data_IF_247330498329
#
_entry.id   IF_247330498329
#
_cell.length_a   1.000
_cell.length_b   1.000
_cell.length_c   1.000
_cell.angle_alpha   90.00
_cell.angle_beta   90.00
_cell.angle_gamma   90.00
#
_symmetry.space_group_name_H-M   'P 1'
#
loop_
_entity.id
_entity.type
_entity.pdbx_description
1 polymer ?
#
# COMPACT_ATOMS: atom_id res chain seq x y z
N UNK A 1 0.65 -25.00 -14.67
CA UNK A 1 0.17 -24.19 -14.04
C UNK A 1 0.34 -23.05 -13.33
N UNK A 2 0.43 -21.56 -13.71
CA UNK A 2 1.27 -20.62 -13.42
C UNK A 2 0.64 -20.73 -12.31
N UNK A 3 1.83 -20.42 -11.29
CA UNK A 3 1.36 -20.33 -9.60
C UNK A 3 1.84 -18.74 -9.91
N UNK A 4 0.54 -18.14 -10.29
CA UNK A 4 0.39 -16.15 -10.04
C UNK A 4 0.65 -16.12 -8.39
N UNK A 5 1.65 -15.81 -7.94
CA UNK A 5 1.54 -14.91 -6.47
C UNK A 5 1.95 -13.59 -7.34
N UNK A 6 1.09 -12.69 -6.57
CA UNK A 6 1.36 -11.25 -6.87
C UNK A 6 1.30 -10.24 -5.71
N UNK A 7 1.70 -9.66 -5.36
CA UNK A 7 1.22 -8.12 -4.67
C UNK A 7 0.81 -7.06 -5.50
N UNK A 8 -0.60 -6.58 -5.36
CA UNK A 8 -1.16 -5.59 -7.07
C UNK A 8 -0.55 -4.29 -6.28
N UNK A 9 -0.80 -4.00 -5.19
CA UNK A 9 -0.35 -2.83 -4.17
C UNK A 9 0.67 -3.05 -3.24
N UNK A 10 1.57 -1.96 -2.94
CA UNK A 10 2.43 -2.15 -1.11
C UNK A 10 2.37 -0.27 -0.77
N UNK A 11 1.99 0.16 0.06
CA UNK A 11 3.11 1.19 0.20
C UNK A 11 4.54 1.19 0.05
N UNK A 12 4.92 2.19 -0.70
CA UNK A 12 6.43 2.46 -0.62
C UNK A 12 6.97 3.39 0.66
N UNK A 13 6.02 4.62 0.94
CA UNK A 13 6.48 5.18 2.38
C UNK A 13 5.67 5.18 3.08
N UNK A 14 5.35 5.23 3.79
CA UNK A 14 4.02 4.95 5.18
C UNK A 14 4.78 5.79 6.62
N UNK A 15 3.77 6.50 7.15
CA UNK A 15 4.08 6.92 8.49
C UNK A 15 3.97 6.13 9.67
N UNK A 16 5.22 6.21 10.73
CA UNK A 16 5.05 5.19 11.81
C UNK A 16 3.12 5.56 12.20
N UNK A 17 3.34 4.06 13.08
CA UNK A 17 1.92 3.53 13.87
C UNK A 17 0.73 3.95 12.88
N UNK A 18 1.22 3.75 11.64
CA UNK A 18 -0.04 3.79 10.70
C UNK A 18 -0.53 2.92 10.30
N UNK A 19 -1.78 2.19 9.96
CA UNK A 19 -2.19 0.93 9.36
C UNK A 19 -2.71 1.08 8.40
N UNK A 20 -2.69 -0.20 7.51
CA UNK A 20 -2.31 -0.59 5.57
C UNK A 20 -2.63 -1.94 5.86
N UNK A 21 -3.43 -1.98 4.80
CA UNK A 21 -3.71 -3.44 3.96
C UNK A 21 -2.49 -3.36 3.02
N UNK A 22 -2.43 -4.48 3.36
CA UNK A 22 -1.04 -5.78 2.13
C UNK A 22 -2.61 -6.60 1.67
N UNK A 23 -2.44 -6.09 0.26
CA UNK A 23 -3.59 -7.69 -0.50
C UNK A 23 -2.75 -8.31 -0.81
N UNK A 24 -2.72 -9.41 -0.89
CA UNK A 24 -2.04 -10.52 -1.86
C UNK A 24 -2.78 -11.76 -2.30
N UNK A 25 -2.32 -11.79 -3.77
CA UNK A 25 -3.17 -12.22 -4.88
C UNK A 25 -2.59 -13.96 -4.66
N UNK A 26 -3.64 -15.01 -4.82
CA UNK A 26 -2.53 -16.25 -4.43
C UNK A 26 -3.94 -17.17 -5.42
N UNK A 27 -3.89 -18.52 -5.53
CA UNK A 27 -4.40 -19.51 -6.10
C UNK A 27 -5.49 -20.12 -5.01
N UNK A 28 -5.82 -19.23 -4.01
CA UNK A 28 -6.17 -19.96 -2.94
C UNK A 28 -5.74 -20.48 -1.45
N UNK A 29 -3.88 -20.39 -1.89
CA UNK A 29 -3.26 -20.49 -0.88
C UNK A 29 -3.02 -19.65 0.16
N UNK A 30 -3.11 -19.85 1.59
CA UNK A 30 -3.28 -18.62 2.39
C UNK A 30 -1.63 -18.33 2.66
N UNK A 31 -1.57 -17.12 2.09
CA UNK A 31 0.42 -16.53 2.50
C UNK A 31 0.83 -16.81 4.12
N UNK A 32 2.25 -17.07 4.19
CA UNK A 32 2.46 -16.53 5.60
C UNK A 32 3.51 -15.54 5.34
N UNK A 33 3.18 -14.54 6.12
CA UNK A 33 4.04 -13.07 6.47
C UNK A 33 5.25 -13.37 7.34
N UNK A 34 6.42 -12.80 7.27
CA UNK A 34 7.29 -12.27 7.77
C UNK A 34 7.34 -11.13 7.54
N UNK A 35 6.61 -10.08 8.62
CA UNK A 35 6.49 -8.95 8.85
C UNK A 35 7.81 -7.67 9.61
N UNK A 36 8.69 -8.50 9.75
CA UNK A 36 9.96 -7.93 11.03
C UNK A 36 9.26 -7.14 12.01
N UNK A 37 9.24 -5.39 11.97
CA UNK A 37 9.23 -4.96 13.14
C UNK A 37 7.12 -4.58 12.66
N UNK A 38 6.69 -4.52 11.50
CA UNK A 38 5.38 -4.54 11.75
C UNK A 38 4.15 -5.62 12.26
N UNK A 39 3.41 -4.95 12.91
CA UNK A 39 2.47 -5.92 13.75
C UNK A 39 1.45 -5.96 12.56
N UNK A 40 1.11 -7.38 12.40
CA UNK A 40 -0.33 -8.20 12.62
C UNK A 40 -0.99 -7.78 13.03
N UNK A 41 -2.32 -7.24 12.17
CA UNK A 41 -3.81 -6.77 13.38
C UNK A 41 -4.56 -7.74 13.08
N UNK A 42 -5.14 -8.19 11.64
CA UNK A 42 -6.04 -9.08 11.27
C UNK A 42 -5.54 -9.64 9.53
N UNK A 43 -6.64 -10.44 9.32
CA UNK A 43 -5.93 -11.46 8.04
C UNK A 43 -7.36 -12.02 7.50
N UNK A 44 -8.16 -11.39 6.12
CA UNK A 44 -9.24 -11.43 6.09
C UNK A 44 -9.03 -12.18 4.37
N UNK A 45 -9.71 -12.99 4.07
CA UNK A 45 -10.07 -13.54 2.44
C UNK A 45 -11.64 -12.58 1.63
N UNK A 46 -10.73 -12.00 0.57
CA UNK A 46 -11.68 -11.17 -0.29
C UNK A 46 -12.05 -12.00 -1.51
N UNK A 47 -13.18 -12.76 -1.66
CA UNK A 47 -13.69 -13.58 -2.58
C UNK A 47 -14.05 -12.63 -4.14
N UNK A 48 -14.22 -11.29 -3.71
CA UNK A 48 -14.28 -10.39 -4.82
C UNK A 48 -12.87 -10.10 -5.28
N UNK A 49 -12.22 -9.88 -4.60
CA UNK A 49 -10.67 -9.47 -5.14
C UNK A 49 -9.62 -10.96 -5.37
N UNK A 50 -10.42 -11.96 -5.03
CA UNK A 50 -9.54 -12.91 -4.75
C UNK A 50 -7.90 -13.06 -4.11
N UNK A 51 -8.51 -12.14 -2.90
CA UNK A 51 -6.95 -11.83 -2.30
C UNK A 51 -7.18 -12.07 -0.95
N UNK A 52 -5.92 -12.70 -0.69
CA UNK A 52 -5.56 -11.87 1.40
C UNK A 52 -5.43 -10.79 1.40
N UNK A 53 -6.11 -10.14 2.35
CA UNK A 53 -5.91 -8.77 3.09
C UNK A 53 -5.64 -8.76 4.50
N UNK A 54 -3.82 -8.59 4.63
CA UNK A 54 -3.20 -8.54 5.87
C UNK A 54 -3.44 -7.00 6.14
N UNK A 55 -4.00 -6.62 7.45
CA UNK A 55 -4.33 -5.38 7.65
C UNK A 55 -2.64 -5.39 9.09
N UNK A 56 -1.52 -4.28 8.98
CA UNK A 56 -0.86 -4.32 9.00
C UNK A 56 -0.35 -3.00 9.93
N UNK A 57 -0.16 -2.77 11.35
CA UNK A 57 0.46 -1.43 11.68
C UNK A 57 2.03 -0.99 11.47
N UNK A 58 2.52 0.15 10.93
CA UNK A 58 3.66 0.08 10.82
C UNK A 58 4.25 0.43 12.17
N UNK A 59 5.63 0.14 12.61
CA UNK A 59 6.30 0.63 13.85
C UNK A 59 6.15 2.29 14.71
N UNK A 60 6.55 2.37 15.72
CA UNK A 60 6.96 3.44 16.10
C UNK A 60 8.51 4.15 15.55
N UNK A 61 9.13 3.61 15.56
CA UNK A 61 10.64 3.78 14.99
C UNK A 61 10.36 3.85 13.42
N UNK A 62 11.36 4.79 13.20
CA UNK A 62 11.69 5.20 11.83
C UNK A 62 12.55 3.94 10.90
N UNK A 63 13.00 3.41 9.67
CA UNK A 63 13.86 2.88 8.79
C UNK A 63 12.84 2.50 7.54
N UNK A 64 13.74 1.72 7.15
CA UNK A 64 13.50 0.76 5.94
C UNK A 64 13.12 -0.78 6.34
N UNK A 65 12.07 -1.18 6.31
CA UNK A 65 11.55 -2.55 6.67
C UNK A 65 11.25 -2.62 5.57
N UNK A 66 11.28 -4.63 5.91
CA UNK A 66 10.64 -5.77 4.64
C UNK A 66 10.08 -6.21 5.30
N UNK A 67 8.66 -6.45 3.98
CA UNK A 67 8.17 -7.64 4.11
C UNK A 67 8.16 -8.64 3.44
N UNK A 68 7.77 -9.83 3.76
CA UNK A 68 8.71 -11.22 2.92
C UNK A 68 6.97 -11.95 3.07
N UNK A 69 6.71 -12.46 1.69
CA UNK A 69 5.06 -13.08 1.46
C UNK A 69 5.58 -14.51 1.04
N UNK A 70 5.59 -15.41 1.77
CA UNK A 70 5.73 -16.84 1.63
C UNK A 70 4.07 -17.45 1.04
N UNK A 71 3.82 -18.08 -0.36
CA UNK A 71 2.99 -19.07 -0.92
C UNK A 71 3.54 -20.14 -1.24
N UNK A 72 3.35 -20.88 -0.80
CA UNK A 72 3.60 -22.28 -0.88
C UNK A 72 5.22 -22.76 -1.21
N UNK A 73 5.94 -22.43 -2.44
CA UNK A 73 8.01 -22.39 -2.91
C UNK A 73 7.58 -21.02 -3.03
N UNK A 74 6.97 -20.04 -3.42
CA UNK A 74 7.38 -18.63 -3.76
C UNK A 74 7.36 -18.02 -2.55
N UNK A 75 8.53 -17.22 -2.67
CA UNK A 75 8.55 -15.65 -1.71
C UNK A 75 8.69 -14.24 -2.44
N UNK A 76 7.84 -13.47 -2.21
CA UNK A 76 7.96 -12.01 -3.03
C UNK A 76 8.30 -11.08 -1.52
N UNK A 77 9.01 -9.94 -2.22
CA UNK A 77 9.01 -9.25 -1.02
C UNK A 77 8.76 -8.07 -1.40
N UNK A 78 8.45 -7.07 -0.51
CA UNK A 78 8.32 -5.48 -0.24
C UNK A 78 9.04 -4.82 0.62
N UNK A 79 9.63 -3.59 0.27
CA UNK A 79 10.25 -3.04 1.06
C UNK A 79 9.78 -1.34 1.09
N UNK A 80 9.25 -1.24 2.35
CA UNK A 80 8.48 -0.14 2.96
C UNK A 80 9.34 1.11 3.87
N UNK A 81 9.75 1.96 3.46
CA UNK A 81 10.37 3.10 4.27
C UNK A 81 9.32 3.58 5.38
N UNK A 82 9.55 3.52 6.73
CA UNK A 82 8.76 4.22 7.37
C UNK A 82 9.64 5.28 8.10
N UNK A 83 8.52 6.42 8.01
CA UNK A 83 8.71 7.85 8.67
C UNK A 83 8.20 8.14 9.56
N UNK A 84 9.06 9.13 10.32
CA UNK A 84 8.22 10.22 10.91
C UNK A 84 7.72 11.44 9.95
N UNK A 85 6.74 11.97 11.01
CA UNK A 85 6.01 13.20 10.44
C UNK A 85 6.81 14.31 9.66
N UNK A 86 8.18 14.89 10.29
CA UNK A 86 9.17 15.59 10.29
C UNK A 86 9.93 14.92 8.71
N UNK A 87 10.41 13.84 8.75
CA UNK A 87 10.75 13.15 7.55
C UNK A 87 10.13 13.25 6.66
N UNK A 88 8.97 12.95 6.75
CA UNK A 88 8.04 13.17 5.48
C UNK A 88 8.21 14.34 4.78
N UNK A 89 8.20 15.65 5.70
CA UNK A 89 7.81 17.13 5.36
C UNK A 89 9.13 17.56 4.67
N UNK A 90 9.63 16.45 5.02
CA UNK A 90 11.32 16.76 4.24
C UNK A 90 11.56 16.94 2.66
N UNK A 91 11.75 16.88 1.80
CA UNK A 91 12.45 16.79 0.08
C UNK A 91 13.27 15.44 0.43
N UNK A 92 12.98 14.00 -0.20
CA UNK A 92 13.78 13.13 -0.30
C UNK A 92 13.56 12.36 -1.30
N UNK A 93 13.64 11.24 -2.16
CA UNK A 93 13.43 10.48 -3.24
C UNK A 93 13.42 8.88 -2.36
N UNK A 94 12.71 8.05 -2.63
CA UNK A 94 12.32 6.61 -2.14
C UNK A 94 12.08 5.92 -3.04
N UNK A 95 12.18 4.43 -3.68
CA UNK A 95 11.83 4.02 -4.51
C UNK A 95 11.16 4.63 -5.46
N UNK A 96 12.13 5.47 -5.94
CA UNK A 96 11.66 6.13 -7.60
C UNK A 96 10.91 7.21 -7.07
N UNK A 97 10.34 7.48 -6.29
CA UNK A 97 9.48 8.82 -5.98
C UNK A 97 10.00 9.44 -4.97
N UNK A 98 10.00 11.23 -5.24
CA UNK A 98 10.09 12.09 -4.95
C UNK A 98 8.95 12.67 -3.69
N UNK A 99 8.94 12.83 -2.76
CA UNK A 99 8.60 13.32 -1.21
C UNK A 99 9.00 14.55 -0.42
N UNK A 100 8.19 15.10 0.24
CA UNK A 100 6.81 14.74 0.29
C UNK A 100 6.36 14.84 -1.66
N UNK A 101 4.96 14.19 -1.72
CA UNK A 101 4.52 14.24 -2.98
C UNK A 101 3.62 15.66 -3.03
N UNK A 102 4.29 16.68 -3.08
CA UNK A 102 3.64 17.70 -3.60
C UNK A 102 2.87 17.91 -4.81
N UNK A 103 1.43 18.23 -4.58
CA UNK A 103 0.54 18.77 -5.89
C UNK A 103 1.57 20.13 -6.61
N UNK A 104 2.29 20.02 -7.68
CA UNK A 104 2.97 21.03 -8.11
C UNK A 104 2.32 22.55 -7.91
N UNK A 105 2.90 23.11 -6.74
CA UNK A 105 2.45 24.49 -6.74
C UNK A 105 2.84 25.71 -7.59
N UNK A 106 1.76 25.68 -8.58
CA UNK A 106 1.54 26.90 -9.49
C UNK A 106 2.21 25.93 -11.00
N UNK A 107 2.16 24.69 -10.78
CA UNK A 107 2.03 24.02 -12.54
C UNK A 107 0.53 23.89 -12.97
N UNK A 108 0.34 23.90 -14.11
CA UNK A 108 -1.46 23.65 -14.72
C UNK A 108 -1.19 21.70 -14.22
N UNK A 109 -2.31 22.03 -13.19
CA UNK A 109 -2.71 20.13 -12.90
C UNK A 109 -3.41 19.73 -13.68
N UNK A 110 -3.20 18.56 -14.35
CA UNK A 110 -4.20 17.53 -15.15
C UNK A 110 -4.45 16.24 -14.22
N UNK A 111 -5.59 16.33 -13.84
CA UNK A 111 -6.15 14.80 -13.35
C UNK A 111 -6.07 13.82 -14.05
N UNK A 112 -5.18 12.43 -13.48
CA UNK A 112 -5.62 11.22 -14.43
C UNK A 112 -6.28 10.25 -13.63
N UNK A 113 -7.13 11.20 -12.83
CA UNK A 113 -8.32 10.38 -12.39
C UNK A 113 -9.55 10.21 -13.27
N UNK A 114 -9.91 9.02 -13.63
CA UNK A 114 -10.84 8.57 -15.21
C UNK A 114 -11.75 7.96 -14.26
N UNK A 115 -11.95 8.02 -12.87
CA UNK A 115 -13.18 7.51 -11.64
C UNK A 115 -13.72 8.55 -11.24
N UNK A 116 -15.00 8.53 -10.98
CA UNK A 116 -15.76 9.81 -10.26
C UNK A 116 -15.02 9.73 -8.57
N UNK A 117 -14.25 11.05 -7.80
CA UNK A 117 -14.19 10.74 -6.88
C UNK A 117 -15.54 11.84 -6.44
N UNK A 118 -16.62 11.05 -5.82
CA UNK A 118 -17.57 11.52 -4.89
C UNK A 118 -17.28 13.35 -4.98
N UNK A 119 -18.00 13.82 -5.72
CA UNK A 119 -18.13 15.78 -5.33
C UNK A 119 -19.41 15.88 -4.46
N UNK A 120 -19.14 16.96 -3.91
CA UNK A 120 -19.97 17.18 -3.13
C UNK A 120 -21.25 17.97 -4.02
N UNK A 121 -21.56 17.79 -4.47
CA UNK A 121 -22.82 18.37 -5.23
C UNK A 121 -23.68 16.66 -5.70
N UNK A 122 -24.54 16.42 -5.27
CA UNK A 122 -25.29 15.38 -6.34
C UNK A 122 -25.51 15.32 -7.68
N UNK A 123 -25.69 14.57 -8.55
CA UNK A 123 -25.87 14.51 -9.87
C UNK A 123 -27.32 14.98 -10.05
N UNK A 124 -27.06 16.17 -10.77
CA UNK A 124 -28.61 16.95 -11.16
C UNK A 124 -29.24 15.35 -12.26
N UNK A 125 -30.27 15.14 -11.75
CA UNK A 125 -30.80 13.71 -12.66
C UNK A 125 -31.17 14.62 -13.75
N UNK A 126 -31.43 14.14 -14.96
CA UNK A 126 -31.24 14.78 -16.51
C UNK A 126 -33.12 14.12 -16.01
N UNK A 127 -33.92 15.83 -16.15
CA UNK A 127 -34.71 15.51 -17.21
C UNK A 127 -35.07 17.33 -17.39
#
# INVERSE_FOLDING_TARGET
MTKVQYIPWSPRVIMTGRKFRLPVQTNGACPKLETGEFQIIDHRWSERDQAFFSYLKSPMESGDCTIIVQVEDQSEQVSVQVCHLDQLRNPHEYNGVYWPRRWPVGQPWHSTKTRQTLQDLPISTPN
#
